data_IF_830917533646
#
_entry.id   IF_830917533646
#
_cell.length_a   1.000
_cell.length_b   1.000
_cell.length_c   1.000
_cell.angle_alpha   90.00
_cell.angle_beta   90.00
_cell.angle_gamma   90.00
#
_symmetry.space_group_name_H-M   'P 1'
#
loop_
_entity.id
_entity.type
_entity.pdbx_description
1 polymer ?
#
# COMPACT_ATOMS: atom_id res chain seq x y z
N UNK A 1 28.04 45.70 -21.53
CA UNK A 1 28.36 44.84 -22.56
C UNK A 1 27.89 43.32 -21.68
N UNK A 2 26.53 42.60 -22.35
CA UNK A 2 26.45 41.52 -20.94
C UNK A 2 26.82 39.60 -22.16
N UNK A 3 27.60 39.21 -21.53
CA UNK A 3 27.95 37.68 -22.16
C UNK A 3 28.29 37.33 -20.54
N UNK A 4 27.33 36.80 -20.19
CA UNK A 4 27.46 35.29 -19.43
C UNK A 4 26.71 34.41 -19.69
N UNK A 5 27.59 33.36 -20.68
CA UNK A 5 26.44 32.26 -21.12
C UNK A 5 26.72 31.15 -20.02
N UNK A 6 25.52 31.15 -18.88
CA UNK A 6 25.73 29.90 -17.87
C UNK A 6 25.05 29.06 -18.80
N UNK A 7 26.36 28.07 -19.16
CA UNK A 7 26.11 26.98 -19.78
C UNK A 7 25.14 25.92 -18.52
N UNK A 8 23.69 25.91 -18.49
CA UNK A 8 22.89 24.98 -18.00
C UNK A 8 23.41 23.54 -18.23
N UNK A 9 23.87 22.92 -16.96
CA UNK A 9 23.97 21.75 -17.40
C UNK A 9 22.82 20.84 -16.67
N UNK A 10 21.48 20.37 -17.51
CA UNK A 10 21.04 19.72 -17.52
C UNK A 10 21.52 18.42 -16.52
N UNK A 11 21.14 18.16 -15.71
CA UNK A 11 21.42 16.64 -15.27
C UNK A 11 21.13 15.66 -15.80
N UNK A 12 21.66 14.66 -16.31
CA UNK A 12 21.90 13.24 -16.63
C UNK A 12 20.45 12.93 -16.42
N UNK A 13 20.00 13.07 -17.28
CA UNK A 13 18.24 12.24 -17.20
C UNK A 13 18.67 11.08 -17.64
N UNK A 14 19.12 9.96 -16.85
CA UNK A 14 19.55 8.53 -16.01
C UNK A 14 17.73 8.46 -16.15
N UNK A 15 16.95 8.95 -16.43
CA UNK A 15 15.34 8.23 -16.29
C UNK A 15 15.28 6.48 -16.37
N UNK A 16 16.20 5.55 -15.14
CA UNK A 16 15.68 4.37 -15.66
C UNK A 16 14.33 4.54 -14.59
N UNK A 17 13.14 4.32 -15.70
CA UNK A 17 11.91 3.87 -14.96
C UNK A 17 12.16 3.15 -14.23
N UNK A 18 11.63 3.24 -12.81
CA UNK A 18 11.73 2.39 -11.83
C UNK A 18 10.93 1.44 -12.18
N UNK A 19 11.62 0.17 -12.97
CA UNK A 19 10.75 -1.09 -13.28
C UNK A 19 9.76 -2.01 -11.60
N UNK A 20 8.22 -1.23 -11.97
CA UNK A 20 7.98 -2.67 -10.51
C UNK A 20 7.78 -3.51 -10.93
N UNK A 21 8.26 -4.16 -12.13
CA UNK A 21 7.79 -5.93 -12.24
C UNK A 21 9.63 -5.92 -11.01
N UNK A 22 10.62 -5.52 -10.66
CA UNK A 22 11.60 -5.81 -9.82
C UNK A 22 11.33 -5.93 -8.75
N UNK A 23 10.24 -4.63 -8.31
CA UNK A 23 10.50 -4.45 -6.87
C UNK A 23 9.10 -5.22 -5.92
N UNK A 24 8.15 -5.73 -6.83
CA UNK A 24 7.08 -6.57 -6.03
C UNK A 24 7.57 -8.03 -6.88
N UNK A 25 6.89 -8.89 -5.84
CA UNK A 25 6.07 -8.57 -4.86
C UNK A 25 6.51 -8.44 -3.51
N UNK A 26 6.17 -7.42 -2.76
CA UNK A 26 7.02 -6.98 -1.41
C UNK A 26 6.33 -7.61 -0.60
N UNK A 27 7.32 -7.85 0.60
CA UNK A 27 6.56 -8.26 2.11
C UNK A 27 6.92 -7.40 2.92
N UNK A 28 5.65 -6.97 3.91
CA UNK A 28 5.81 -5.82 4.62
C UNK A 28 5.08 -6.20 5.99
N UNK A 29 5.80 -5.63 7.07
CA UNK A 29 5.43 -6.15 8.48
C UNK A 29 4.86 -5.06 8.87
N UNK A 30 3.46 -4.73 9.60
CA UNK A 30 3.00 -3.43 10.19
C UNK A 30 2.09 -4.15 11.72
N UNK A 31 3.03 -3.50 12.59
CA UNK A 31 2.19 -3.21 13.89
C UNK A 31 0.56 -2.75 14.21
N UNK A 32 -0.04 -3.51 14.59
CA UNK A 32 -1.65 -3.29 15.07
C UNK A 32 -1.27 -2.52 16.54
N UNK A 33 -2.60 -1.93 17.02
CA UNK A 33 -2.97 -1.01 17.62
C UNK A 33 -2.67 -1.95 18.92
N UNK A 34 -2.76 -3.98 19.22
CA UNK A 34 -2.52 -4.33 20.18
C UNK A 34 -1.26 -4.33 20.40
N UNK A 35 -0.08 -4.62 19.32
CA UNK A 35 1.11 -4.79 19.40
C UNK A 35 1.60 -5.79 18.84
N UNK A 36 0.63 -6.52 18.04
CA UNK A 36 0.79 -7.70 17.23
C UNK A 36 1.25 -7.53 15.82
N UNK A 37 2.22 -7.93 15.65
CA UNK A 37 2.93 -7.84 13.68
C UNK A 37 1.91 -8.74 12.88
N UNK A 38 1.96 -7.86 12.05
CA UNK A 38 0.83 -8.07 10.79
C UNK A 38 1.45 -8.79 9.40
N UNK A 39 1.87 -9.41 8.89
CA UNK A 39 2.97 -9.66 7.81
C UNK A 39 2.04 -9.76 6.50
N UNK A 40 2.14 -8.92 5.44
CA UNK A 40 1.16 -8.71 4.16
C UNK A 40 2.20 -8.80 2.90
N UNK A 41 1.63 -9.73 2.18
CA UNK A 41 2.07 -9.59 0.47
C UNK A 41 1.20 -8.66 0.19
N UNK A 42 2.36 -7.79 -0.86
CA UNK A 42 1.84 -6.65 -1.76
C UNK A 42 2.60 -6.94 -2.84
N UNK A 43 1.20 -6.50 -3.87
CA UNK A 43 1.39 -7.05 -5.19
C UNK A 43 0.76 -5.90 -5.99
N UNK A 44 1.27 -5.64 -7.26
CA UNK A 44 0.71 -4.83 -8.13
C UNK A 44 0.29 -5.58 -9.36
N UNK A 45 -0.90 -4.79 -9.75
CA UNK A 45 -1.18 -5.37 -11.17
C UNK A 45 -1.27 -3.83 -12.36
N UNK A 46 -1.45 -4.21 -13.75
CA UNK A 46 -1.57 -3.47 -14.57
C UNK A 46 -2.90 -3.19 -14.97
N UNK A 47 -4.17 -2.24 -14.55
CA UNK A 47 -4.92 -1.70 -15.31
C UNK A 47 -5.21 -0.89 -16.26
N UNK A 48 -5.94 -1.09 -17.08
CA UNK A 48 -6.82 0.27 -18.02
C UNK A 48 -6.31 1.01 -18.46
N UNK A 49 -6.37 1.89 -16.87
CA UNK A 49 -6.61 3.65 -16.61
C UNK A 49 -5.13 2.91 -16.01
N UNK A 50 -3.93 2.89 -15.46
CA UNK A 50 -3.35 2.71 -14.88
C UNK A 50 -2.72 1.75 -13.93
N UNK A 51 -2.35 1.95 -12.61
CA UNK A 51 -1.55 0.71 -11.82
C UNK A 51 -2.37 0.56 -10.57
N UNK A 52 -2.52 -0.62 -10.16
CA UNK A 52 -3.25 -1.46 -8.98
C UNK A 52 -2.66 -1.82 -8.40
N UNK A 53 -2.24 -1.53 -7.20
CA UNK A 53 -1.64 -2.41 -5.77
C UNK A 53 -2.67 -3.12 -5.15
N UNK A 54 -2.27 -4.36 -4.59
CA UNK A 54 -2.89 -5.19 -3.73
C UNK A 54 -2.56 -5.43 -2.40
N UNK A 55 -2.94 -5.54 -1.25
CA UNK A 55 -2.19 -6.19 -0.16
C UNK A 55 -3.10 -7.13 0.99
N UNK A 56 -2.42 -8.61 1.09
CA UNK A 56 -3.06 -9.47 1.69
C UNK A 56 -2.18 -9.91 2.45
N UNK A 57 -2.51 -10.05 3.57
CA UNK A 57 -2.31 -10.76 4.96
C UNK A 57 -1.92 -12.33 4.64
N UNK A 58 -0.29 -12.11 5.56
CA UNK A 58 -0.36 -13.71 5.05
C UNK A 58 -0.79 -14.82 5.49
N UNK A 59 -1.02 -15.58 5.59
CA UNK A 59 -1.81 -16.97 6.90
C UNK A 59 -3.22 -16.78 7.25
N UNK A 60 -3.60 -16.18 6.50
CA UNK A 60 -4.82 -16.20 6.57
C UNK A 60 -6.09 -16.85 5.45
N UNK A 61 -5.52 -17.53 5.14
CA UNK A 61 -6.41 -17.97 3.99
C UNK A 61 -7.51 -17.01 3.26
N UNK A 62 -7.38 -16.27 3.13
CA UNK A 62 -8.56 -15.03 2.42
C UNK A 62 -9.31 -14.63 3.53
N UNK A 63 -9.01 -15.04 4.66
CA UNK A 63 -10.17 -14.11 6.17
C UNK A 63 -9.50 -13.14 6.34
N UNK A 64 -7.61 -12.82 6.15
CA UNK A 64 -7.37 -11.97 6.88
C UNK A 64 -7.22 -10.73 6.44
N UNK A 65 -6.67 -9.79 6.29
CA UNK A 65 -6.64 -8.24 5.94
C UNK A 65 -6.22 -8.24 4.23
N UNK A 66 -7.25 -7.21 3.85
CA UNK A 66 -7.31 -7.05 2.15
C UNK A 66 -7.58 -5.35 2.04
N UNK A 67 -6.28 -5.01 1.01
CA UNK A 67 -6.52 -3.65 1.15
C UNK A 67 -6.08 -3.68 -0.45
N UNK A 68 -6.78 -2.51 -1.10
CA UNK A 68 -6.23 -2.76 -2.93
C UNK A 68 -6.34 -0.78 -2.86
N UNK A 69 -5.26 -0.59 -3.70
CA UNK A 69 -5.39 1.31 -4.07
C UNK A 69 -5.12 1.15 -5.33
N UNK A 70 -4.69 2.55 -6.02
CA UNK A 70 -4.73 2.38 -7.66
C UNK A 70 -4.29 4.19 -7.52
N UNK A 71 -3.54 3.92 -8.72
CA UNK A 71 -3.17 5.52 -9.64
C UNK A 71 -3.10 5.16 -10.73
N UNK A 72 -3.68 6.32 -11.21
CA UNK A 72 -3.23 6.63 -13.16
C UNK A 72 -1.86 6.75 -13.62
N UNK A 73 -0.89 7.18 -12.79
CA UNK A 73 -0.05 7.74 -13.01
C UNK A 73 1.69 6.65 -12.48
N UNK A 74 1.49 6.20 -11.41
CA UNK A 74 2.71 5.26 -10.66
C UNK A 74 1.84 4.76 -9.76
N UNK A 75 2.52 3.22 -9.62
CA UNK A 75 2.40 2.15 -8.53
C UNK A 75 3.02 2.45 -7.16
N UNK A 76 4.36 3.23 -7.36
CA UNK A 76 4.70 3.81 -6.18
C UNK A 76 3.94 4.82 -5.78
N UNK A 77 2.95 5.75 -5.91
CA UNK A 77 2.03 6.45 -5.26
C UNK A 77 0.74 5.69 -4.91
N UNK A 78 0.00 4.63 -5.44
CA UNK A 78 -0.08 3.79 -5.04
C UNK A 78 -0.25 2.75 -3.98
N UNK A 79 1.00 2.49 -4.27
CA UNK A 79 1.84 2.00 -2.82
C UNK A 79 1.68 2.65 -1.63
N UNK A 80 2.07 4.13 -1.74
CA UNK A 80 2.00 5.00 -0.75
C UNK A 80 1.12 5.37 -0.10
N UNK A 81 -0.10 5.36 -0.84
CA UNK A 81 -1.74 5.16 -0.25
C UNK A 81 -2.35 4.13 0.53
N UNK A 82 -1.67 3.02 -0.43
CA UNK A 82 -1.77 1.57 0.28
C UNK A 82 -1.24 1.16 1.78
N UNK A 83 -0.13 1.45 2.07
CA UNK A 83 0.35 1.78 3.40
C UNK A 83 -0.10 2.94 4.46
N UNK A 84 -0.55 3.86 4.43
CA UNK A 84 -1.31 4.14 5.03
C UNK A 84 -2.74 4.16 5.16
N UNK A 85 -3.24 2.96 4.23
CA UNK A 85 -4.78 2.62 4.39
C UNK A 85 -4.48 1.52 5.64
N UNK A 86 -3.43 0.67 5.78
CA UNK A 86 -3.51 -0.09 6.06
C UNK A 86 -2.78 0.09 7.34
N UNK A 87 -2.08 0.78 8.09
CA UNK A 87 -1.72 1.64 9.05
C UNK A 87 -2.71 2.31 9.83
N UNK A 88 -3.91 2.48 8.84
CA UNK A 88 -5.08 3.01 9.58
C UNK A 88 -6.04 2.49 10.01
N UNK A 89 -6.08 1.23 9.17
CA UNK A 89 -7.17 0.30 9.52
C UNK A 89 -6.44 -0.73 10.84
N UNK A 90 -5.34 -0.80 10.77
CA UNK A 90 -4.65 -1.53 11.71
C UNK A 90 -4.82 -0.86 13.29
N UNK A 91 -5.24 0.61 13.01
CA UNK A 91 -5.18 1.71 14.52
C UNK A 91 -6.37 1.56 15.17
N UNK A 92 -7.14 1.49 14.20
CA UNK A 92 -9.41 1.47 14.22
C UNK A 92 -9.83 -0.09 14.93
N UNK A 93 -8.92 -0.81 14.63
CA UNK A 93 -9.96 -2.55 14.39
C UNK A 93 -10.55 -3.08 16.23
N UNK A 94 -9.16 -1.82 16.95
CA UNK A 94 -9.52 -1.76 18.97
C UNK A 94 -11.16 -1.70 19.07
N UNK A 95 -11.60 -1.19 18.40
CA UNK A 95 -12.92 -0.51 18.64
C UNK A 95 -14.44 -1.28 18.12
N UNK A 96 -14.17 -1.90 17.02
CA UNK A 96 -15.14 -2.78 16.70
C UNK A 96 -15.39 -4.59 17.09
N UNK A 97 -14.58 -5.10 17.73
CA UNK A 97 -14.97 -6.11 18.35
C UNK A 97 -15.80 -6.44 19.74
N UNK A 98 -16.42 -4.76 20.79
CA UNK A 98 -17.15 -5.43 21.60
C UNK A 98 -18.75 -4.95 20.92
N UNK A 99 -19.09 -6.01 20.88
CA UNK A 99 -20.68 -5.73 20.74
C UNK A 99 -20.86 -6.63 19.45
N UNK A 100 -20.58 -8.03 19.32
CA UNK A 100 -22.38 -8.84 18.76
C UNK A 100 -22.31 -10.10 19.82
N UNK A 101 -22.62 -10.12 20.83
CA UNK A 101 -23.00 -10.66 22.17
C UNK A 101 -25.08 -10.88 21.81
N UNK A 102 -24.83 -11.41 20.17
CA UNK A 102 -26.32 -11.54 20.26
C UNK A 102 -26.75 -13.12 21.34
N UNK A 103 -27.26 -12.25 22.19
CA UNK A 103 -28.25 -13.73 23.51
C UNK A 103 -29.47 -13.41 22.41
N UNK A 104 -29.63 -14.31 21.97
CA UNK A 104 -30.99 -14.88 20.87
C UNK A 104 -31.23 -15.57 21.59
N UNK A 105 -32.67 -15.38 22.77
CA UNK A 105 -33.27 -16.11 23.59
C UNK A 105 -34.27 -15.86 23.35
N UNK A 106 -35.36 -17.49 23.23
CA UNK A 106 -36.95 -17.71 23.08
C UNK A 106 -37.07 -18.05 21.63
N UNK A 107 -37.33 -19.26 21.09
CA UNK A 107 -38.96 -19.67 20.70
C UNK A 107 -38.69 -21.03 21.64
#
# INVERSE_FOLDING_TARGET
MVHSNGRWRVPDESGKRDDPDKDFPIRQAFTDCSGQTRHFVISYFHASLGFGVQAEEEGKDGQGFFFREFDATSPYLALGRLRGQIEKALATRHIEQREVTVHGSVF
#
